data_IF_269462734267
#
_entry.id   IF_269462734267
#
_cell.length_a   1.000
_cell.length_b   1.000
_cell.length_c   1.000
_cell.angle_alpha   90.00
_cell.angle_beta   90.00
_cell.angle_gamma   90.00
#
_symmetry.space_group_name_H-M   'P 1'
#
loop_
_entity.id
_entity.type
_entity.pdbx_description
1 polymer ?
#
# COMPACT_ATOMS: atom_id res chain seq x y z
N UNK A 1 -9.55 9.11 -16.89
CA UNK A 1 -8.55 10.47 -16.30
C UNK A 1 -7.86 10.53 -17.40
N UNK A 2 -7.99 11.82 -18.07
CA UNK A 2 -6.63 11.85 -19.03
C UNK A 2 -5.59 12.85 -18.55
N UNK A 3 -4.64 12.68 -18.37
CA UNK A 3 -3.51 13.68 -17.81
C UNK A 3 -3.00 14.43 -19.43
N UNK A 4 -2.93 15.84 -19.11
CA UNK A 4 -2.44 16.78 -20.23
C UNK A 4 -1.25 17.57 -20.21
N UNK A 5 -1.24 17.75 -18.71
CA UNK A 5 -0.10 18.40 -18.12
C UNK A 5 0.09 17.93 -16.86
N UNK A 6 2.04 18.81 -16.42
CA UNK A 6 2.22 18.20 -15.45
C UNK A 6 1.58 18.36 -13.89
N UNK A 7 0.84 19.62 -13.79
CA UNK A 7 -0.17 19.96 -12.92
C UNK A 7 -1.21 18.97 -12.62
N UNK A 8 -1.95 18.32 -13.83
CA UNK A 8 -2.73 17.65 -13.66
C UNK A 8 -2.38 16.14 -13.51
N UNK A 9 -1.15 15.39 -13.51
CA UNK A 9 -0.58 14.56 -12.85
C UNK A 9 -0.03 15.01 -11.01
N UNK A 10 0.58 15.95 -10.97
CA UNK A 10 0.55 16.12 -9.12
C UNK A 10 -0.73 16.05 -8.85
N UNK A 11 -1.90 16.53 -9.52
CA UNK A 11 -3.03 16.48 -9.09
C UNK A 11 -4.17 14.87 -8.24
N UNK A 12 -3.47 14.13 -9.19
CA UNK A 12 -3.49 12.66 -8.97
C UNK A 12 -2.38 12.07 -8.36
N UNK A 13 -1.30 11.93 -8.36
CA UNK A 13 -0.26 11.71 -7.41
C UNK A 13 -0.86 11.24 -5.91
N UNK A 14 -1.54 12.05 -5.38
CA UNK A 14 -1.96 11.57 -3.85
C UNK A 14 -2.44 10.39 -4.13
N UNK A 15 -4.02 10.28 -4.68
CA UNK A 15 -4.62 9.36 -4.75
C UNK A 15 -4.52 7.97 -5.69
N UNK A 16 -3.26 8.16 -6.27
CA UNK A 16 -2.17 6.99 -7.29
C UNK A 16 -1.22 6.09 -5.51
N UNK A 17 -1.12 6.68 -5.03
CA UNK A 17 -0.40 6.71 -3.48
C UNK A 17 -1.37 6.33 -2.36
N UNK A 18 -2.59 6.88 -2.39
CA UNK A 18 -3.36 6.60 -1.35
C UNK A 18 -3.25 7.85 0.07
N UNK A 19 -2.06 8.45 -0.09
CA UNK A 19 -1.80 9.48 0.86
C UNK A 19 -1.39 10.45 0.26
N UNK A 20 -1.19 11.74 0.93
CA UNK A 20 -0.73 13.03 0.40
C UNK A 20 1.36 12.53 0.52
N UNK A 21 1.60 12.87 -0.26
CA UNK A 21 2.94 12.60 -0.27
C UNK A 21 4.07 13.80 0.91
N UNK A 22 4.98 13.84 1.11
CA UNK A 22 5.88 14.70 1.77
C UNK A 22 7.11 14.27 2.12
N UNK A 23 7.95 15.25 2.31
CA UNK A 23 9.62 14.85 2.24
C UNK A 23 9.89 13.43 1.69
N UNK A 24 9.67 13.43 0.42
CA UNK A 24 9.88 12.09 -0.50
C UNK A 24 9.78 12.32 -2.02
N UNK A 25 10.50 11.45 -2.36
CA UNK A 25 10.84 11.09 -3.91
C UNK A 25 9.36 10.23 -4.33
N UNK A 26 9.31 10.42 -5.52
CA UNK A 26 8.20 10.05 -5.75
C UNK A 26 8.79 9.30 -7.67
N UNK A 27 8.52 7.93 -8.27
CA UNK A 27 8.78 7.92 -9.46
C UNK A 27 7.48 7.32 -9.74
N UNK A 28 7.37 7.83 -11.47
CA UNK A 28 6.15 7.43 -11.80
C UNK A 28 6.95 6.84 -13.16
N UNK A 29 6.22 5.23 -13.18
CA UNK A 29 6.63 4.64 -14.16
C UNK A 29 5.54 4.39 -15.05
N UNK A 30 5.37 4.94 -16.58
CA UNK A 30 4.78 5.28 -17.80
C UNK A 30 4.98 4.29 -18.68
N UNK A 31 3.78 3.56 -18.96
CA UNK A 31 3.86 2.70 -20.05
C UNK A 31 2.96 2.68 -21.57
N UNK A 32 2.85 3.42 -22.24
CA UNK A 32 2.42 4.49 -23.57
C UNK A 32 1.91 5.55 -23.07
N UNK A 33 0.02 5.56 -22.33
CA UNK A 33 -0.61 6.11 -21.96
C UNK A 33 -0.73 6.32 -20.54
N UNK A 34 -0.10 5.41 -19.97
CA UNK A 34 -0.57 4.78 -18.81
C UNK A 34 0.52 4.97 -17.79
N UNK A 35 0.00 5.51 -16.33
CA UNK A 35 0.91 5.05 -15.02
C UNK A 35 1.21 3.81 -14.48
N UNK A 36 2.18 2.79 -14.94
CA UNK A 36 1.98 1.73 -14.53
C UNK A 36 2.32 1.34 -13.24
N UNK A 37 3.35 2.15 -12.59
CA UNK A 37 3.89 1.82 -11.36
C UNK A 37 3.97 3.71 -10.90
N UNK A 38 3.67 3.94 -9.20
CA UNK A 38 3.78 4.56 -8.58
C UNK A 38 4.61 4.18 -7.66
N UNK A 39 5.60 4.97 -7.38
CA UNK A 39 7.02 4.43 -6.53
C UNK A 39 7.31 5.54 -5.35
N UNK A 40 7.32 5.73 -4.18
CA UNK A 40 7.38 6.68 -3.19
C UNK A 40 9.16 5.90 -2.24
N UNK A 41 9.67 6.75 -1.90
CA UNK A 41 10.96 6.71 -0.84
C UNK A 41 10.30 7.84 -0.34
N UNK A 42 11.10 7.59 0.71
CA UNK A 42 11.34 8.87 2.03
C UNK A 42 12.60 9.01 1.69
N UNK A 43 12.69 10.85 1.52
CA UNK A 43 13.63 11.59 0.93
C UNK A 43 15.30 11.32 2.20
N UNK A 44 16.08 11.42 1.75
CA UNK A 44 17.25 10.68 2.64
C UNK A 44 17.44 12.02 3.93
N UNK A 45 17.72 11.76 4.94
CA UNK A 45 17.67 12.70 5.81
C UNK A 45 19.22 13.45 5.84
N UNK A 46 19.25 14.40 5.27
CA UNK A 46 20.22 15.14 4.96
C UNK A 46 20.89 16.11 6.30
N UNK A 47 21.96 15.96 6.65
CA UNK A 47 22.37 17.19 7.48
C UNK A 47 22.72 18.10 6.87
N UNK A 48 21.61 19.54 7.68
CA UNK A 48 22.38 20.97 7.30
C UNK A 48 22.86 21.18 8.21
N UNK A 49 24.34 21.28 7.61
CA UNK A 49 25.20 22.09 8.50
C UNK A 49 25.70 23.29 8.14
N UNK A 50 25.43 24.55 8.80
CA UNK A 50 25.45 25.41 8.28
C UNK A 50 24.27 25.89 7.20
N UNK A 51 24.97 26.90 6.00
CA UNK A 51 24.00 26.72 4.44
C UNK A 51 23.93 25.79 3.81
N UNK A 52 24.22 24.93 3.74
CA UNK A 52 24.08 23.68 2.99
C UNK A 52 24.25 22.36 3.42
N UNK A 53 24.25 21.17 2.42
CA UNK A 53 24.18 20.04 2.55
C UNK A 53 25.44 19.44 1.94
N UNK A 54 26.29 18.66 2.62
CA UNK A 54 27.60 18.13 2.40
C UNK A 54 27.65 17.42 0.83
N UNK A 55 28.66 18.03 0.24
CA UNK A 55 28.07 17.19 -1.79
C UNK A 55 28.07 15.80 -1.43
N UNK A 56 29.31 14.93 -0.82
CA UNK A 56 29.35 13.62 -0.34
C UNK A 56 27.96 13.29 -0.05
N UNK A 57 27.19 13.75 0.88
CA UNK A 57 26.03 13.45 1.35
C UNK A 57 25.18 13.33 0.32
N UNK A 58 24.67 14.36 -0.51
CA UNK A 58 23.67 14.44 -1.57
C UNK A 58 23.94 13.34 -2.66
N UNK A 59 25.27 13.26 -2.74
CA UNK A 59 26.00 12.21 -3.57
C UNK A 59 25.89 10.84 -3.13
N UNK A 60 25.65 10.49 -2.01
CA UNK A 60 25.53 9.48 -1.63
C UNK A 60 24.11 8.85 -1.15
N UNK A 61 23.16 9.85 -1.06
CA UNK A 61 21.70 9.99 -0.95
C UNK A 61 21.22 10.02 -2.36
N UNK A 62 21.79 10.18 -3.44
CA UNK A 62 21.46 10.26 -5.02
C UNK A 62 21.42 8.70 -5.40
N UNK A 63 22.79 7.79 -5.22
CA UNK A 63 23.22 6.96 -5.32
C UNK A 63 22.40 5.59 -4.76
N UNK A 64 21.77 6.44 -3.86
CA UNK A 64 20.81 4.71 -3.08
C UNK A 64 19.69 5.32 -3.89
N UNK A 65 19.13 6.20 -4.31
CA UNK A 65 17.84 6.21 -4.58
C UNK A 65 18.18 6.30 -6.17
N UNK A 66 18.99 6.29 -6.97
CA UNK A 66 18.84 5.55 -8.03
C UNK A 66 19.05 4.24 -8.02
N UNK A 67 19.83 3.24 -7.41
CA UNK A 67 19.44 2.09 -6.83
C UNK A 67 18.37 1.82 -6.80
N UNK A 68 17.59 1.71 -6.11
CA UNK A 68 16.01 1.60 -5.76
C UNK A 68 15.23 1.75 -7.02
N UNK A 69 15.37 2.72 -7.50
CA UNK A 69 14.27 3.23 -8.52
C UNK A 69 15.23 2.55 -10.28
N UNK A 70 16.19 2.25 -10.10
CA UNK A 70 16.55 1.36 -11.33
C UNK A 70 16.25 0.08 -11.09
N UNK A 71 16.30 -0.59 -9.89
CA UNK A 71 15.57 -2.06 -9.93
C UNK A 71 14.26 -1.82 -10.23
N UNK A 72 13.51 -0.87 -9.87
CA UNK A 72 11.75 -0.83 -10.16
C UNK A 72 11.69 -0.93 -11.49
N UNK A 73 12.76 -0.15 -12.06
CA UNK A 73 12.59 0.14 -13.60
C UNK A 73 13.26 -0.78 -14.38
N UNK A 74 13.81 -1.69 -13.96
CA UNK A 74 14.08 -3.15 -14.71
C UNK A 74 12.93 -4.16 -14.47
N UNK A 75 12.14 -4.25 -13.50
CA UNK A 75 11.01 -4.92 -13.15
C UNK A 75 9.92 -4.66 -14.04
N UNK A 76 9.90 -3.44 -14.44
CA UNK A 76 8.65 -3.14 -15.70
C UNK A 76 8.95 -2.82 -17.08
N UNK A 77 7.74 -2.91 -17.69
CA UNK A 77 8.33 -2.57 -19.33
C UNK A 77 7.58 -1.14 -19.00
N UNK A 78 8.23 0.14 -18.36
CA UNK A 78 8.58 1.12 -18.69
C UNK A 78 9.26 1.73 -19.81
N UNK A 79 8.36 2.60 -20.47
CA UNK A 79 8.90 3.12 -21.87
C UNK A 79 9.29 4.81 -21.11
N UNK A 80 8.96 5.14 -20.35
CA UNK A 80 8.84 6.61 -20.03
C UNK A 80 9.03 6.74 -18.50
N UNK A 81 9.63 7.70 -17.74
CA UNK A 81 9.28 8.11 -16.24
C UNK A 81 9.22 9.39 -16.02
N UNK A 82 8.91 9.70 -15.05
CA UNK A 82 8.91 11.24 -14.05
C UNK A 82 9.10 10.92 -12.72
N UNK A 83 9.65 11.96 -12.39
CA UNK A 83 10.32 11.79 -10.85
C UNK A 83 10.26 13.13 -10.07
N UNK A 84 10.03 13.05 -9.09
CA UNK A 84 9.09 14.51 -8.09
C UNK A 84 9.48 14.53 -6.83
N UNK A 85 10.12 15.13 -6.29
CA UNK A 85 10.57 15.93 -5.17
C UNK A 85 9.86 16.53 -4.22
N UNK A 86 8.75 15.97 -3.04
CA UNK A 86 7.90 16.74 -2.07
C UNK A 86 9.19 16.75 -1.05
N UNK A 87 8.97 18.74 -0.63
CA UNK A 87 9.70 18.75 -0.02
C UNK A 87 9.40 20.26 0.66
N UNK A 88 9.56 20.40 1.92
CA UNK A 88 9.12 22.14 2.49
C UNK A 88 10.63 22.59 1.87
N UNK A 89 11.89 21.97 2.14
CA UNK A 89 13.29 22.77 1.18
C UNK A 89 13.48 22.32 0.22
N UNK A 90 13.34 23.43 -0.47
CA UNK A 90 13.78 23.84 -1.79
C UNK A 90 15.42 23.29 -2.14
N UNK A 91 16.27 24.15 -2.02
CA UNK A 91 17.58 23.39 -2.23
C UNK A 91 18.11 22.41 -1.94
N UNK A 92 18.13 21.58 -0.83
CA UNK A 92 18.78 20.19 -0.85
C UNK A 92 17.74 18.75 -2.21
N UNK A 93 16.24 19.27 -1.88
CA UNK A 93 15.46 18.38 -2.37
C UNK A 93 15.82 19.04 -4.14
N UNK A 94 15.82 19.75 -4.91
CA UNK A 94 16.29 20.55 -6.34
C UNK A 94 17.45 19.85 -6.55
N UNK A 95 18.65 20.03 -5.55
CA UNK A 95 20.31 19.49 -6.12
C UNK A 95 19.86 17.73 -5.92
N UNK A 96 19.38 17.06 -4.89
CA UNK A 96 18.94 15.45 -5.11
C UNK A 96 18.39 15.24 -6.35
N UNK A 97 17.12 16.08 -6.97
CA UNK A 97 16.42 15.63 -7.99
C UNK A 97 17.86 15.87 -9.10
N UNK A 98 18.34 16.93 -9.36
CA UNK A 98 19.17 16.86 -10.38
C UNK A 98 20.16 15.84 -10.66
N UNK A 99 20.75 15.13 -9.42
CA UNK A 99 22.10 14.06 -9.35
C UNK A 99 21.05 13.11 -10.03
N UNK A 100 20.00 12.58 -9.18
CA UNK A 100 19.40 11.59 -9.51
C UNK A 100 18.31 11.59 -11.01
N UNK A 101 18.50 12.79 -11.35
CA UNK A 101 17.85 13.05 -12.71
C UNK A 101 18.50 12.50 -13.92
N UNK A 102 19.96 13.38 -13.22
CA UNK A 102 21.07 12.62 -14.50
C UNK A 102 21.50 11.58 -14.61
N UNK A 103 21.46 10.89 -13.66
CA UNK A 103 21.71 9.15 -13.88
C UNK A 103 19.92 8.26 -13.94
N UNK A 104 19.26 9.15 -14.30
CA UNK A 104 17.73 8.26 -15.17
C UNK A 104 17.28 9.18 -16.28
N UNK A 105 17.99 10.18 -16.52
CA UNK A 105 18.26 10.22 -18.02
C UNK A 105 18.18 9.02 -19.00
N UNK A 106 19.07 8.54 -19.40
CA UNK A 106 19.40 7.63 -20.17
C UNK A 106 17.96 6.30 -20.06
N UNK A 107 17.39 6.48 -19.07
CA UNK A 107 16.38 5.09 -18.74
C UNK A 107 15.35 6.01 -19.27
N UNK A 108 15.02 7.16 -20.33
CA UNK A 108 13.80 7.40 -20.68
C UNK A 108 13.16 8.33 -19.35
N UNK A 109 13.86 9.12 -18.70
CA UNK A 109 13.29 10.37 -17.82
C UNK A 109 12.69 11.70 -18.64
N UNK A 110 11.76 11.97 -18.60
CA UNK A 110 10.68 12.72 -19.64
C UNK A 110 11.07 14.23 -18.59
N UNK A 111 11.00 14.42 -17.33
CA UNK A 111 11.17 15.55 -16.19
C UNK A 111 11.16 14.98 -14.88
N UNK A 112 11.45 16.30 -14.30
CA UNK A 112 11.77 16.17 -12.79
C UNK A 112 11.14 16.95 -11.98
N UNK A 113 10.33 17.14 -11.54
CA UNK A 113 9.79 17.98 -10.57
C UNK A 113 9.94 18.27 -9.30
N UNK A 114 10.67 19.24 -8.54
CA UNK A 114 10.60 19.81 -7.02
C UNK A 114 9.20 20.59 -6.96
N UNK A 115 8.30 20.04 -5.77
CA UNK A 115 7.03 20.38 -5.64
C UNK A 115 6.77 20.51 -4.39
N UNK A 116 6.66 21.82 -4.45
CA UNK A 116 6.36 22.51 -2.76
C UNK A 116 4.88 22.56 -2.31
N UNK A 117 4.84 23.49 -1.60
CA UNK A 117 3.41 23.62 -0.89
C UNK A 117 2.14 23.91 -2.04
N UNK A 118 2.78 25.47 -2.36
CA UNK A 118 2.16 25.73 -3.35
C UNK A 118 2.33 25.97 -5.13
N UNK A 119 3.43 25.73 -5.22
CA UNK A 119 3.90 25.68 -6.67
C UNK A 119 5.27 24.33 -7.30
N UNK A 120 4.93 24.51 -7.66
CA UNK A 120 5.99 22.84 -8.41
C UNK A 120 7.07 23.82 -9.55
N UNK A 121 8.36 22.99 -9.89
CA UNK A 121 9.31 23.46 -10.46
C UNK A 121 10.09 22.24 -11.48
N UNK A 122 9.77 22.32 -12.70
CA UNK A 122 11.01 21.89 -13.45
C UNK A 122 12.36 21.96 -13.05
N UNK A 123 13.04 20.45 -12.72
CA UNK A 123 14.57 20.94 -12.65
C UNK A 123 14.91 20.41 -13.79
N UNK A 124 14.77 20.00 -14.58
CA UNK A 124 15.47 19.91 -16.27
C UNK A 124 15.06 20.83 -17.15
N UNK A 125 14.04 21.71 -17.44
CA UNK A 125 13.56 22.59 -17.73
C UNK A 125 13.38 24.11 -17.29
N UNK A 126 14.58 24.75 -17.14
CA UNK A 126 14.44 26.34 -16.88
C UNK A 126 13.84 27.14 -18.25
N UNK A 127 12.82 27.98 -18.00
CA UNK A 127 12.61 29.28 -19.03
C UNK A 127 13.57 29.52 -19.77
N UNK A 128 13.17 29.95 -21.04
CA UNK A 128 14.35 31.16 -21.43
C UNK A 128 14.82 32.43 -21.11
N UNK A 129 14.47 32.57 -20.11
CA UNK A 129 14.82 33.74 -19.12
C UNK A 129 15.19 33.55 -17.97
N UNK A 130 15.96 32.27 -17.76
CA UNK A 130 16.14 31.72 -16.18
C UNK A 130 15.57 32.35 -15.05
N UNK A 131 14.13 32.75 -15.51
CA UNK A 131 13.58 32.53 -14.31
C UNK A 131 12.62 31.44 -13.69
N UNK A 132 12.51 31.63 -12.38
CA UNK A 132 12.46 30.02 -11.61
C UNK A 132 10.75 30.53 -10.93
N UNK A 133 9.85 31.16 -11.63
CA UNK A 133 8.73 31.62 -11.07
C UNK A 133 7.85 30.65 -9.80
N UNK A 134 7.88 29.45 -10.89
CA UNK A 134 7.26 28.22 -10.62
C UNK A 134 5.72 28.78 -11.06
N UNK A 135 5.53 26.91 -10.98
CA UNK A 135 3.94 27.12 -11.95
C UNK A 135 2.92 26.84 -10.42
N UNK A 136 1.73 27.93 -10.41
CA UNK A 136 0.64 27.56 -9.24
C UNK A 136 0.49 26.22 -9.46
N UNK A 137 0.33 25.40 -7.91
CA UNK A 137 -0.55 24.45 -7.64
C UNK A 137 -1.39 24.70 -6.31
N UNK A 138 -2.34 23.77 -6.74
CA UNK A 138 -3.87 23.80 -5.25
C UNK A 138 -3.90 22.04 -5.39
N UNK A 139 -3.88 21.24 -4.77
CA UNK A 139 -3.97 20.27 -4.58
C UNK A 139 -5.98 20.22 -4.04
N UNK A 140 -6.24 20.78 -3.51
CA UNK A 140 -7.51 21.10 -3.28
C UNK A 140 -8.48 21.49 -3.87
N UNK A 141 -8.61 22.10 -4.83
CA UNK A 141 -8.94 22.41 -6.26
C UNK A 141 -9.14 22.02 -7.55
N UNK A 142 -7.62 21.30 -7.45
CA UNK A 142 -7.72 20.64 -8.90
C UNK A 142 -8.39 19.99 -9.29
N UNK A 143 -8.98 20.13 -10.61
CA UNK A 143 -9.87 19.06 -11.21
C UNK A 143 -9.93 17.56 -11.59
N UNK A 144 -8.35 17.25 -11.53
CA UNK A 144 -7.93 15.70 -11.68
C UNK A 144 -7.91 15.01 -9.75
N UNK A 145 -7.90 16.02 -8.60
CA UNK A 145 -8.41 15.35 -7.42
C UNK A 145 -9.76 14.96 -7.19
N UNK A 146 -10.71 16.04 -8.09
CA UNK A 146 -12.56 15.42 -8.48
C UNK A 146 -12.28 14.39 -8.94
N UNK A 147 -12.09 14.10 -9.68
CA UNK A 147 -12.02 12.88 -10.81
C UNK A 147 -11.49 11.84 -10.40
N UNK A 148 -10.58 11.79 -9.29
CA UNK A 148 -10.09 10.54 -9.07
C UNK A 148 -10.97 10.24 -7.93
N UNK A 149 -11.63 11.49 -7.22
CA UNK A 149 -12.93 10.70 -5.85
C UNK A 149 -14.15 10.66 -6.31
N UNK A 150 -14.66 11.16 -7.58
CA UNK A 150 -15.36 10.68 -8.71
C UNK A 150 -15.61 9.39 -8.61
N UNK A 151 -14.54 8.78 -9.10
CA UNK A 151 -13.67 7.37 -9.40
C UNK A 151 -13.60 6.37 -8.37
N UNK A 152 -13.70 6.99 -7.00
CA UNK A 152 -13.68 6.40 -5.75
C UNK A 152 -12.58 6.01 -5.18
N UNK A 153 -11.45 6.71 -5.67
CA UNK A 153 -10.75 6.96 -5.33
C UNK A 153 -10.02 7.57 -3.97
N UNK A 154 -9.36 7.34 -2.55
CA UNK A 154 -9.46 7.94 -1.78
C UNK A 154 -7.42 8.28 -1.47
N UNK A 155 -7.58 9.42 -0.68
CA UNK A 155 -5.83 10.23 -0.28
C UNK A 155 -6.14 10.34 1.11
N UNK A 156 -5.38 9.67 1.78
CA UNK A 156 -5.07 9.68 3.51
C UNK A 156 -4.36 11.46 3.57
N UNK A 157 -4.60 12.09 4.80
CA UNK A 157 -3.88 13.58 4.88
C UNK A 157 -2.14 12.90 5.03
N UNK A 158 -1.99 12.05 4.86
CA UNK A 158 -0.70 11.72 4.79
C UNK A 158 -0.27 9.96 5.28
N UNK A 159 1.63 9.64 4.91
CA UNK A 159 1.87 8.15 5.12
C UNK A 159 1.27 7.91 7.12
N UNK A 160 1.38 8.63 7.85
CA UNK A 160 0.70 8.57 9.18
C UNK A 160 -0.30 8.31 9.53
N UNK A 161 -1.40 8.77 8.59
CA UNK A 161 -2.73 8.48 8.68
C UNK A 161 -2.84 7.49 8.21
N UNK A 162 -2.16 6.66 6.79
CA UNK A 162 -1.95 4.98 6.96
C UNK A 162 -1.89 4.28 8.10
N UNK A 163 -0.90 4.69 8.15
CA UNK A 163 0.24 3.89 9.60
C UNK A 163 -1.09 3.49 10.74
N UNK A 164 -2.02 4.65 10.92
CA UNK A 164 -2.60 4.76 11.86
C UNK A 164 -4.20 3.82 11.81
N UNK A 165 -4.08 3.17 10.64
CA UNK A 165 -5.03 2.17 10.25
C UNK A 165 -4.66 0.70 10.29
N UNK A 166 -3.58 0.52 10.67
CA UNK A 166 -2.80 -0.74 11.02
C UNK A 166 -2.39 -0.87 12.39
N UNK A 167 -2.83 -0.03 13.54
CA UNK A 167 -2.10 0.05 14.50
C UNK A 167 -1.94 -0.91 15.53
N UNK A 168 -3.94 -1.33 15.78
CA UNK A 168 -4.52 -1.77 16.37
C UNK A 168 -5.24 -0.95 17.39
N UNK A 169 -5.23 -1.63 18.47
CA UNK A 169 -6.55 -1.03 19.01
C UNK A 169 -5.59 -0.76 20.22
N UNK A 170 -6.05 0.91 21.30
CA UNK A 170 -5.26 1.70 21.69
C UNK A 170 -4.88 0.51 23.12
N UNK A 171 -3.92 0.94 24.14
CA UNK A 171 -3.47 0.23 25.33
C UNK A 171 -4.63 -0.09 26.09
N UNK A 172 -5.43 0.70 26.32
CA UNK A 172 -6.65 1.22 27.09
C UNK A 172 -8.07 0.08 27.26
N UNK A 173 -7.63 -0.89 26.21
CA UNK A 173 -8.61 -0.99 25.39
C UNK A 173 -8.46 -2.68 25.30
N UNK A 174 -6.65 -3.10 24.85
CA UNK A 174 -5.96 -4.57 24.91
C UNK A 174 -6.69 -5.58 26.15
N UNK A 175 -7.14 -5.26 27.29
CA UNK A 175 -6.96 -6.70 28.20
C UNK A 175 -8.75 -6.97 27.74
N UNK A 176 -9.47 -6.06 27.40
CA UNK A 176 -11.04 -6.34 27.39
C UNK A 176 -10.81 -7.11 25.83
N UNK A 177 -10.31 -6.69 25.12
CA UNK A 177 -10.21 -7.46 23.94
C UNK A 177 -9.06 -8.88 23.77
N UNK A 178 -8.74 -8.77 24.61
CA UNK A 178 -7.87 -9.98 24.83
C UNK A 178 -8.71 -11.22 25.21
N UNK A 179 -9.82 -10.43 26.82
CA UNK A 179 -10.71 -11.39 26.86
C UNK A 179 -11.90 -11.93 26.16
N UNK A 180 -11.52 -11.30 25.18
CA UNK A 180 -13.20 -11.31 24.18
C UNK A 180 -12.08 -12.72 23.00
N UNK A 181 -10.64 -12.18 22.72
CA UNK A 181 -10.27 -13.10 22.44
C UNK A 181 -10.34 -15.13 22.72
N UNK A 182 -9.70 -14.95 24.12
CA UNK A 182 -10.35 -15.90 25.01
C UNK A 182 -11.26 -17.06 25.30
N UNK A 183 -11.91 -15.75 25.13
CA UNK A 183 -13.65 -16.29 25.04
C UNK A 183 -14.09 -16.93 23.97
N UNK A 184 -13.82 -16.26 22.54
CA UNK A 184 -13.67 -17.03 21.25
C UNK A 184 -12.97 -17.97 20.82
N UNK A 185 -11.56 -18.34 21.45
CA UNK A 185 -11.11 -19.62 21.66
C UNK A 185 -11.86 -20.60 22.16
N UNK A 186 -12.14 -20.48 22.99
CA UNK A 186 -12.99 -21.72 23.76
C UNK A 186 -13.96 -21.91 23.46
N UNK A 187 -15.04 -21.12 22.85
CA UNK A 187 -16.34 -21.64 21.83
C UNK A 187 -15.68 -22.27 20.81
N UNK A 188 -14.76 -21.41 20.00
CA UNK A 188 -14.51 -22.62 18.77
C UNK A 188 -13.78 -23.70 18.83
N UNK A 189 -13.19 -23.83 20.10
CA UNK A 189 -12.56 -25.40 20.63
C UNK A 189 -12.98 -26.47 20.37
N UNK A 190 -14.36 -26.54 20.21
CA UNK A 190 -14.78 -27.99 19.65
C UNK A 190 -15.22 -28.21 18.18
N UNK A 191 -15.00 -26.60 17.65
CA UNK A 191 -15.64 -27.36 15.83
C UNK A 191 -14.41 -27.87 15.37
N UNK A 192 -14.55 -28.66 14.33
CA UNK A 192 -13.98 -29.37 13.41
C UNK A 192 -13.06 -27.84 12.30
N UNK A 193 -11.86 -28.14 11.88
CA UNK A 193 -11.65 -27.64 10.74
C UNK A 193 -12.54 -27.31 9.91
N UNK A 194 -13.49 -27.92 9.24
CA UNK A 194 -14.31 -28.07 8.31
C UNK A 194 -15.84 -26.71 9.15
N UNK A 195 -16.08 -26.80 10.13
CA UNK A 195 -17.07 -26.22 10.53
C UNK A 195 -16.65 -24.75 10.95
N UNK A 196 -14.96 -24.73 11.32
CA UNK A 196 -14.30 -23.16 11.03
C UNK A 196 -13.93 -22.75 9.83
N UNK A 197 -14.01 -23.27 9.01
CA UNK A 197 -14.05 -23.26 7.16
C UNK A 197 -14.88 -22.23 7.17
N UNK A 198 -16.20 -23.45 7.42
CA UNK A 198 -18.11 -22.83 7.12
C UNK A 198 -18.45 -21.62 7.45
N UNK A 199 -18.10 -21.61 8.60
CA UNK A 199 -18.13 -20.48 10.12
C UNK A 199 -17.55 -19.35 8.95
N UNK A 200 -15.85 -18.89 8.78
CA UNK A 200 -15.04 -18.12 8.27
C UNK A 200 -15.77 -17.14 6.91
N UNK A 201 -16.08 -18.48 6.38
CA UNK A 201 -16.62 -18.04 4.73
C UNK A 201 -18.27 -17.45 4.98
N UNK A 202 -18.55 -17.84 5.94
CA UNK A 202 -20.03 -17.66 5.80
C UNK A 202 -20.09 -16.12 6.13
N UNK A 203 -19.22 -16.07 7.60
CA UNK A 203 -19.06 -14.84 8.05
C UNK A 203 -18.63 -13.09 6.99
N UNK A 204 -17.16 -14.13 6.33
CA UNK A 204 -17.40 -12.64 4.98
C UNK A 204 -18.64 -12.99 4.39
N UNK A 205 -18.42 -13.71 3.90
CA UNK A 205 -19.97 -13.79 2.86
C UNK A 205 -21.33 -12.92 3.60
N UNK A 206 -21.21 -12.95 4.25
CA UNK A 206 -22.80 -12.26 5.26
C UNK A 206 -22.21 -10.66 5.51
N UNK A 207 -21.22 -10.31 5.22
CA UNK A 207 -19.98 -9.02 5.57
C UNK A 207 -20.22 -8.53 4.19
N UNK A 208 -19.84 -9.03 3.08
CA UNK A 208 -19.67 -8.57 2.05
C UNK A 208 -21.12 -8.19 1.07
N UNK A 209 -22.26 -8.86 1.53
CA UNK A 209 -23.54 -8.78 1.12
C UNK A 209 -24.08 -7.81 1.77
N UNK A 210 -23.84 -7.71 2.81
CA UNK A 210 -24.58 -6.54 3.57
C UNK A 210 -23.45 -5.73 4.84
N UNK A 211 -22.53 -4.73 3.95
CA UNK A 211 -21.80 -4.47 5.37
C UNK A 211 -22.38 -3.69 6.33
N UNK A 212 -21.09 -3.79 7.53
CA UNK A 212 -21.96 -2.82 8.69
C UNK A 212 -20.90 -2.61 9.73
N UNK A 213 -20.72 -1.98 10.54
CA UNK A 213 -20.17 -2.53 11.64
C UNK A 213 -20.41 -3.87 12.59
N UNK A 214 -18.82 -4.19 12.90
CA UNK A 214 -18.81 -5.55 13.75
C UNK A 214 -18.96 -4.98 15.31
N UNK A 215 -19.21 -6.00 15.84
CA UNK A 215 -18.68 -5.73 17.42
C UNK A 215 -17.54 -6.18 17.78
N UNK A 216 -16.97 -6.09 18.98
CA UNK A 216 -15.28 -6.03 19.22
C UNK A 216 -15.76 -7.95 19.34
N UNK A 217 -16.78 -8.76 20.13
CA UNK A 217 -16.36 -10.21 19.88
C UNK A 217 -16.82 -10.88 18.36
N UNK A 218 -17.68 -10.45 17.55
CA UNK A 218 -17.60 -10.74 15.79
C UNK A 218 -16.04 -10.21 15.56
N UNK A 219 -15.20 -9.41 15.79
CA UNK A 219 -13.87 -9.25 15.38
C UNK A 219 -13.30 -10.48 15.80
N UNK A 220 -13.27 -10.38 17.38
CA UNK A 220 -12.64 -11.29 18.27
C UNK A 220 -12.46 -12.65 17.45
N UNK A 221 -13.29 -13.16 17.03
CA UNK A 221 -14.05 -14.33 16.46
C UNK A 221 -13.32 -14.38 15.26
N UNK A 222 -13.44 -13.48 14.60
CA UNK A 222 -12.54 -13.72 13.00
C UNK A 222 -11.52 -13.10 13.06
N UNK A 223 -10.63 -13.00 14.12
CA UNK A 223 -8.81 -12.85 14.14
C UNK A 223 -8.76 -14.59 14.94
N UNK A 224 -9.00 -14.90 15.39
CA UNK A 224 -9.25 -16.31 16.39
C UNK A 224 -9.12 -17.14 15.54
N UNK A 225 -10.38 -17.33 13.97
CA UNK A 225 -10.68 -18.07 13.39
C UNK A 225 -9.63 -17.95 12.55
N UNK A 226 -9.20 -16.78 12.05
CA UNK A 226 -7.95 -17.24 11.05
C UNK A 226 -6.26 -17.43 11.65
N UNK A 227 -6.44 -17.68 12.74
CA UNK A 227 -5.27 -18.29 13.27
C UNK A 227 -4.46 -19.42 13.05
N UNK A 228 -5.62 -20.27 12.49
CA UNK A 228 -5.76 -21.19 11.71
C UNK A 228 -5.44 -21.05 10.32
N UNK A 229 -4.10 -21.31 9.89
CA UNK A 229 -3.52 -21.39 8.50
C UNK A 229 -4.72 -21.64 7.76
N UNK A 230 -5.24 -23.41 7.66
CA UNK A 230 -6.43 -24.16 6.66
C UNK A 230 -7.54 -22.64 6.53
N UNK A 231 -8.12 -22.26 7.60
CA UNK A 231 -9.41 -21.45 7.59
C UNK A 231 -9.12 -20.08 7.03
N UNK A 232 -7.91 -18.88 7.74
CA UNK A 232 -7.32 -18.28 7.16
C UNK A 232 -7.40 -18.05 5.68
N UNK A 233 -6.93 -19.34 4.84
CA UNK A 233 -6.92 -19.19 3.59
C UNK A 233 -8.08 -19.45 2.91
N UNK A 234 -9.08 -19.87 3.28
CA UNK A 234 -10.69 -19.38 3.17
C UNK A 234 -10.94 -18.18 2.69
N UNK A 235 -10.63 -17.58 3.73
CA UNK A 235 -10.74 -15.80 3.93
C UNK A 235 -10.49 -14.86 2.57
N UNK A 236 -9.09 -15.56 2.18
CA UNK A 236 -8.35 -14.59 1.54
C UNK A 236 -8.46 -15.21 -0.36
N UNK A 237 -8.98 -16.41 -0.47
CA UNK A 237 -9.01 -17.45 -2.01
C UNK A 237 -10.15 -16.10 -2.27
N UNK A 238 -11.08 -16.14 -1.32
CA UNK A 238 -12.83 -15.62 -1.46
C UNK A 238 -12.89 -14.21 -2.07
N UNK A 239 -11.66 -13.58 -1.84
CA UNK A 239 -11.57 -12.12 -2.32
C UNK A 239 -11.45 -11.75 -4.07
N UNK A 240 -12.78 -11.20 -4.21
CA UNK A 240 -12.83 -10.05 -5.65
C UNK A 240 -12.96 -8.79 -5.75
N UNK A 241 -12.04 -8.85 -6.87
CA UNK A 241 -11.89 -6.77 -7.61
C UNK A 241 -13.07 -6.28 -7.24
N UNK A 242 -14.85 -6.56 -7.66
CA UNK A 242 -15.56 -6.51 -7.20
C UNK A 242 -16.72 -6.05 -5.96
N UNK A 243 -15.23 -6.77 -5.05
CA UNK A 243 -16.22 -6.68 -3.46
C UNK A 243 -15.10 -5.96 -2.26
N UNK A 244 -13.90 -5.68 -3.35
CA UNK A 244 -12.55 -5.79 -2.78
C UNK A 244 -12.77 -4.60 -1.22
N UNK A 245 -13.86 -3.54 -1.67
CA UNK A 245 -13.95 -2.47 -0.60
C UNK A 245 -14.33 -2.80 0.64
N UNK A 246 -15.68 -3.72 0.84
CA UNK A 246 -15.93 -4.63 1.34
C UNK A 246 -15.08 -5.19 2.34
N UNK A 247 -14.48 -6.29 1.12
CA UNK A 247 -12.95 -6.58 2.24
C UNK A 247 -11.92 -5.66 3.05
N UNK A 248 -12.01 -4.52 2.49
CA UNK A 248 -11.09 -3.43 3.20
C UNK A 248 -11.60 -2.72 3.96
N UNK A 249 -12.92 -3.10 4.72
CA UNK A 249 -13.88 -2.47 5.39
C UNK A 249 -13.81 -3.39 6.57
N UNK A 250 -14.16 -5.02 6.12
CA UNK A 250 -14.22 -6.20 6.83
C UNK A 250 -12.24 -5.99 7.56
N UNK A 251 -11.71 -6.55 6.57
CA UNK A 251 -10.43 -6.63 7.88
C UNK A 251 -9.54 -5.10 8.30
N UNK A 252 -10.00 -3.75 7.98
CA UNK A 252 -9.58 -2.94 8.75
C UNK A 252 -10.52 -2.93 10.24
N UNK A 253 -11.85 -3.35 9.98
CA UNK A 253 -12.67 -3.05 11.65
C UNK A 253 -12.19 -4.43 12.59
N UNK A 254 -11.70 -5.31 11.93
CA UNK A 254 -11.21 -6.51 12.61
C UNK A 254 -9.70 -6.06 13.27
N UNK A 255 -8.48 -5.47 12.02
CA UNK A 255 -7.27 -5.48 12.61
C UNK A 255 -7.42 -4.17 13.95
N UNK A 256 -7.96 -3.07 13.71
CA UNK A 256 -8.39 -2.12 14.83
C UNK A 256 -8.95 -2.92 16.57
N UNK A 257 -8.66 -4.16 16.20
CA UNK A 257 -9.71 -5.06 17.19
C UNK A 257 -8.75 -6.27 17.92
N UNK A 258 -7.65 -6.11 16.78
CA UNK A 258 -7.20 -7.88 17.33
C UNK A 258 -5.79 -7.44 17.96
N UNK A 259 -5.69 -8.21 18.22
CA UNK A 259 -4.21 -8.52 19.63
C UNK A 259 -3.48 -9.73 19.81
N UNK A 260 -2.40 -9.57 20.25
CA UNK A 260 -2.00 -10.57 20.10
C UNK A 260 -2.05 -11.86 20.66
N UNK A 261 -1.98 -13.37 20.32
CA UNK A 261 -1.35 -13.61 19.07
C UNK A 261 -2.28 -13.90 17.95
N UNK A 262 -4.07 -12.98 17.89
CA UNK A 262 -4.21 -13.22 16.58
C UNK A 262 -4.66 -12.26 15.75
N UNK A 263 -3.59 -11.02 15.84
CA UNK A 263 -3.28 -10.03 14.86
C UNK A 263 -2.93 -10.57 13.61
N UNK A 264 -1.98 -10.83 13.32
CA UNK A 264 -1.07 -11.31 12.30
C UNK A 264 -2.05 -11.80 11.31
N UNK A 265 -3.02 -12.56 11.36
CA UNK A 265 -3.74 -13.10 9.90
C UNK A 265 -4.40 -12.04 9.42
N UNK A 266 -5.19 -11.51 10.63
CA UNK A 266 -6.18 -10.06 10.24
C UNK A 266 -5.21 -9.20 9.17
N UNK A 267 -3.99 -8.53 9.78
CA UNK A 267 -3.82 -7.58 9.61
C UNK A 267 -2.39 -8.14 7.98
N UNK A 268 -2.60 -9.04 7.79
CA UNK A 268 -1.94 -10.04 6.27
C UNK A 268 -3.50 -10.06 5.31
N UNK A 269 -4.60 -10.46 6.34
CA UNK A 269 -5.71 -10.48 5.22
C UNK A 269 -5.71 -8.85 4.48
N UNK A 270 -5.90 -8.07 5.67
CA UNK A 270 -5.79 -6.63 4.94
C UNK A 270 -5.27 -6.24 4.26
N UNK A 271 -3.72 -6.43 4.65
CA UNK A 271 -2.74 -6.05 3.62
C UNK A 271 -3.27 -7.27 2.21
N UNK A 272 -3.69 -7.81 1.99
CA UNK A 272 -3.73 -8.87 0.43
C UNK A 272 -5.10 -8.14 0.16
N UNK A 273 -6.45 -7.19 1.02
CA UNK A 273 -7.02 -6.89 0.22
C UNK A 273 -6.65 -5.64 -0.27
N UNK A 274 -5.96 -4.55 0.76
CA UNK A 274 -5.26 -3.34 -0.17
C UNK A 274 -3.90 -3.82 -1.16
N UNK A 275 -3.51 -4.36 -1.59
CA UNK A 275 -2.82 -5.06 -3.16
C UNK A 275 -4.15 -5.32 -3.78
N UNK A 276 -4.74 -6.16 -3.89
CA UNK A 276 -5.72 -6.34 -4.64
C UNK A 276 -6.52 -5.44 -4.98
N UNK A 277 -7.31 -3.70 -4.27
CA UNK A 277 -7.54 -2.55 -4.14
C UNK A 277 -6.75 -1.83 -5.27
N UNK A 278 -5.40 -1.88 -5.31
CA UNK A 278 -3.90 -0.93 -5.77
C UNK A 278 -3.84 -0.07 -4.48
N UNK A 279 -4.18 0.09 -2.82
CA UNK A 279 -3.70 0.45 -2.22
C UNK A 279 -2.46 -0.13 -1.40
N UNK A 280 -1.39 0.18 -2.64
CA UNK A 280 0.02 -0.23 -2.48
C UNK A 280 0.63 0.28 -0.99
N UNK A 281 0.04 1.20 -0.44
CA UNK A 281 0.72 2.28 1.01
C UNK A 281 0.35 1.52 1.89
N UNK A 282 -1.27 1.44 2.10
CA UNK A 282 -1.69 0.75 2.90
C UNK A 282 -1.16 -0.76 3.35
N UNK A 283 -1.24 -1.83 1.89
CA UNK A 283 -0.37 -2.78 2.05
C UNK A 283 1.13 -2.76 2.46
N UNK A 284 2.09 -1.92 2.25
CA UNK A 284 3.31 -1.74 2.66
C UNK A 284 3.14 -1.96 4.42
N UNK A 285 1.92 -0.80 5.01
CA UNK A 285 2.25 -0.38 6.24
C UNK A 285 1.67 -1.96 6.92
N UNK A 286 0.60 -2.76 6.07
CA UNK A 286 0.22 -4.06 6.70
C UNK A 286 1.59 -4.79 6.40
N UNK A 287 2.27 -5.21 6.18
CA UNK A 287 3.35 -5.58 5.38
C UNK A 287 4.39 -5.60 6.79
N UNK A 288 5.21 -4.44 7.17
CA UNK A 288 6.03 -3.87 7.41
C UNK A 288 5.60 -4.34 8.70
N UNK A 289 4.33 -3.87 9.33
CA UNK A 289 4.03 -4.17 10.86
C UNK A 289 3.94 -5.82 11.14
N UNK A 290 3.06 -6.61 9.94
CA UNK A 290 2.89 -8.18 10.03
C UNK A 290 4.70 -8.34 10.36
N UNK A 291 5.77 -8.16 9.45
CA UNK A 291 7.10 -8.29 9.57
C UNK A 291 8.04 -8.20 10.67
N UNK A 292 7.42 -6.69 11.44
CA UNK A 292 8.00 -6.42 12.52
C UNK A 292 7.37 -7.39 14.18
N UNK A 293 6.36 -7.40 14.04
CA UNK A 293 5.41 -8.68 14.87
C UNK A 293 6.43 -10.05 14.94
N UNK A 294 6.67 -10.98 13.24
CA UNK A 294 7.05 -11.96 13.15
C UNK A 294 7.63 -12.04 11.94
N UNK A 295 8.99 -11.93 12.09
CA UNK A 295 9.49 -11.94 10.73
C UNK A 295 9.95 -13.56 9.96
N UNK A 296 8.93 -14.43 10.75
CA UNK A 296 8.62 -15.59 9.98
C UNK A 296 7.62 -16.37 9.33
N UNK A 297 6.57 -15.21 9.50
CA UNK A 297 5.21 -15.22 9.01
C UNK A 297 4.99 -15.25 7.30
N UNK A 298 4.59 -16.57 7.34
CA UNK A 298 4.28 -17.03 5.37
C UNK A 298 3.76 -16.02 4.98
N UNK A 299 2.41 -15.62 4.78
CA UNK A 299 1.49 -14.53 4.45
C UNK A 299 2.32 -13.00 4.63
N UNK A 300 3.40 -12.53 5.53
CA UNK A 300 3.53 -10.98 5.71
C UNK A 300 4.85 -11.60 4.50
N UNK A 301 5.35 -12.77 4.25
CA UNK A 301 6.44 -12.70 3.72
C UNK A 301 5.61 -12.43 1.91
N UNK A 302 4.98 -13.87 1.85
CA UNK A 302 4.49 -13.40 0.24
C UNK A 302 3.88 -12.31 -0.21
N UNK A 303 3.05 -11.52 0.90
CA UNK A 303 3.09 -9.91 0.44
C UNK A 303 4.32 -8.81 0.59
N UNK A 304 5.02 -9.01 1.25
CA UNK A 304 7.06 -8.95 0.78
C UNK A 304 6.95 -9.43 -0.40
N UNK A 305 7.03 -9.90 -0.69
CA UNK A 305 7.44 -10.40 -2.16
C UNK A 305 6.40 -10.33 -3.56
N UNK A 306 5.23 -9.91 -3.04
CA UNK A 306 4.76 -9.27 -4.01
C UNK A 306 5.01 -7.76 -4.49
N UNK A 307 5.41 -7.37 -3.57
CA UNK A 307 6.04 -5.62 -3.03
C UNK A 307 7.42 -5.88 -3.95
N UNK A 308 8.06 -6.72 -3.70
CA UNK A 308 9.36 -6.83 -4.24
C UNK A 308 9.65 -7.11 -6.20
N UNK A 309 8.41 -8.40 -5.97
CA UNK A 309 8.36 -8.40 -7.49
C UNK A 309 7.79 -7.46 -8.39
N UNK A 310 7.25 -6.45 -8.02
CA UNK A 310 6.58 -5.48 -8.56
C UNK A 310 5.03 -6.02 -9.12
N UNK A 311 4.21 -6.94 -8.31
CA UNK A 311 3.46 -7.74 -9.12
C UNK A 311 1.79 -6.87 -9.29
N UNK A 312 1.54 -6.67 -10.65
CA UNK A 312 0.30 -5.93 -10.50
C UNK A 312 -0.87 -6.50 -9.87
N UNK A 313 -2.04 -5.97 -9.50
CA UNK A 313 -3.48 -6.32 -9.07
C UNK A 313 -4.13 -7.11 -9.91
N UNK A 314 -3.63 -7.03 -11.09
CA UNK A 314 -4.69 -7.48 -12.02
C UNK A 314 -4.24 -8.89 -12.26
N UNK A 315 -2.80 -9.32 -12.18
CA UNK A 315 -2.73 -10.57 -11.55
C UNK A 315 -3.48 -11.52 -11.06
N UNK A 316 -4.31 -10.72 -9.84
CA UNK A 316 -4.78 -11.73 -9.03
C UNK A 316 -5.90 -12.72 -9.30
N UNK A 317 -6.90 -11.83 -10.12
CA UNK A 317 -7.84 -12.59 -11.33
C UNK A 317 -7.25 -13.77 -11.85
N UNK A 318 -6.26 -14.21 -11.92
CA UNK A 318 -6.07 -15.25 -12.78
C UNK A 318 -5.09 -16.31 -11.68
N UNK A 319 -4.48 -15.99 -10.50
CA UNK A 319 -4.32 -16.20 -9.51
C UNK A 319 -5.55 -17.22 -8.56
N UNK A 320 -6.75 -16.49 -8.38
CA UNK A 320 -7.98 -16.57 -7.60
C UNK A 320 -8.24 -17.77 -7.73
N UNK A 321 -8.29 -17.71 -9.12
CA UNK A 321 -9.08 -18.93 -10.04
C UNK A 321 -8.43 -20.27 -9.49
N UNK A 322 -6.90 -20.56 -9.62
CA UNK A 322 -6.09 -21.98 -9.04
C UNK A 322 -6.31 -21.56 -7.58
N UNK A 323 -5.87 -21.25 -6.68
CA UNK A 323 -5.86 -21.15 -5.17
C UNK A 323 -7.71 -21.55 -5.25
N UNK A 324 -8.48 -20.55 -5.47
CA UNK A 324 -9.62 -20.60 -5.45
C UNK A 324 -10.25 -22.69 -5.52
N UNK A 325 -9.63 -23.26 -6.38
CA UNK A 325 -9.52 -24.86 -6.64
C UNK A 325 -8.87 -25.54 -5.75
N UNK A 326 -8.03 -25.16 -5.57
CA UNK A 326 -7.28 -25.81 -4.65
C UNK A 326 -7.70 -25.57 -3.11
N UNK A 327 -7.70 -24.72 -2.48
CA UNK A 327 -8.81 -24.51 -0.96
C UNK A 327 -10.35 -24.70 -0.98
N UNK A 328 -10.82 -24.07 -2.02
CA UNK A 328 -12.14 -24.51 -1.79
C UNK A 328 -12.96 -26.14 -2.12
N UNK A 329 -11.78 -26.30 -3.49
CA UNK A 329 -12.18 -27.65 -4.08
C UNK A 329 -11.78 -28.99 -3.73
N UNK A 330 -10.89 -28.55 -2.26
CA UNK A 330 -10.90 -30.05 -1.60
C UNK A 330 -11.44 -30.28 -0.47
N UNK A 331 -12.85 -30.76 -1.41
CA UNK A 331 -13.44 -31.50 -0.74
C UNK A 331 -12.91 -32.93 0.32
N UNK A 332 -13.24 -33.43 1.39
CA UNK A 332 -12.42 -34.56 1.65
C UNK A 332 -12.34 -35.41 1.04
N UNK A 333 -11.47 -36.22 -0.01
CA UNK A 333 -11.34 -37.38 -0.45
C UNK A 333 -11.14 -38.14 0.96
N UNK A 334 -12.60 -39.04 1.05
CA UNK A 334 -12.41 -40.10 1.69
C UNK A 334 -11.03 -40.99 1.41
N UNK A 335 -9.94 -41.16 2.41
CA UNK A 335 -9.18 -41.93 2.07
C UNK A 335 -9.84 -43.69 2.67
N UNK A 336 -10.68 -44.29 1.21
CA UNK A 336 -10.80 -45.22 1.65
C UNK A 336 -9.48 -46.37 2.06
N UNK A 337 -9.39 -46.60 3.29
CA UNK A 337 -8.55 -47.62 3.71
C UNK A 337 -8.67 -48.96 3.31
N UNK A 338 -7.68 -49.22 2.06
CA UNK A 338 -7.25 -50.79 2.04
C UNK A 338 -6.50 -50.91 3.32
#
# INVERSE_FOLDING_TARGET
>A
MKVSTPGDLLGLVPYMLGFRPSESMVLLLICGRRVRLTARLDQPRLDLRGNGVRPGDLTLAAATLVEEFRDLVDKTDAEAMMLLGYSSRPEPTRQLLELVADSLEPLGLIDALYVGDTHWWSVLRRDAEGRDEGNPYDLGSHPMAAEAVYAGLTAAGGRAAVEARVTGPPGTELARLERLGHEAMVTLADLSLSQRQELVSASVSAFVAAPRRLDDAECARLAVLCYDVEVRDVAWVVMDRSTIREHLDLWGQVVARSVAPWELAPLCLFGMAAWISGDGALQNCCTDRALGLDRSYTMAGLLSDINRRVLAPSRWDSMAVELRREVLGAAPHSRKRR
#
